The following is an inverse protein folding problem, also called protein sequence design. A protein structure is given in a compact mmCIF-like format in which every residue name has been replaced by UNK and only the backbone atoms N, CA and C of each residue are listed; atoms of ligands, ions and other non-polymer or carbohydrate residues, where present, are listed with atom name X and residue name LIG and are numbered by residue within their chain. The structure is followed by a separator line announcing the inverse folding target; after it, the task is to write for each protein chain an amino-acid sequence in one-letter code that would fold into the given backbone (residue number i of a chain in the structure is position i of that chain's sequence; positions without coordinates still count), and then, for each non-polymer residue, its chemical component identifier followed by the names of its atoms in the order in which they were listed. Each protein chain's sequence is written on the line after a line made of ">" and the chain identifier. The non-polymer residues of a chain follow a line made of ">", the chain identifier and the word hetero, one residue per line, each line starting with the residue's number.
data_IF_070642392135
#
_entry.id   IF_070642392135
#
_cell.length_a   1.000
_cell.length_b   1.000
_cell.length_c   1.000
_cell.angle_alpha   90.00
_cell.angle_beta   90.00
_cell.angle_gamma   90.00
#
_symmetry.space_group_name_H-M   'P 1'
#
loop_
_entity.id
_entity.type
_entity.pdbx_description
1 polymer ?
#
# COMPACT_ATOMS: atom_id res chain seq x y z
N UNK A 1 0.26 2.94 -9.17
CA UNK A 1 1.78 2.59 -9.33
C UNK A 1 2.23 1.26 -10.55
N UNK A 2 3.43 1.42 -11.13
CA UNK A 2 3.64 0.06 -11.96
C UNK A 2 4.96 0.01 -11.95
N UNK A 3 5.11 -1.01 -11.53
CA UNK A 3 6.43 -1.40 -11.92
C UNK A 3 6.89 -2.28 -12.94
N UNK A 4 8.38 -3.20 -13.41
CA UNK A 4 8.31 -4.19 -14.48
C UNK A 4 7.22 -5.08 -14.36
N UNK A 5 7.06 -5.86 -13.03
CA UNK A 5 6.29 -6.88 -13.20
C UNK A 5 5.15 -6.92 -12.39
N UNK A 6 4.73 -5.64 -11.55
CA UNK A 6 4.01 -5.60 -10.75
C UNK A 6 3.13 -4.72 -10.87
N UNK A 7 1.59 -4.51 -10.22
CA UNK A 7 0.78 -2.89 -10.03
C UNK A 7 0.50 -3.21 -9.05
N UNK A 8 0.92 -1.96 -8.10
CA UNK A 8 1.11 -1.90 -6.95
C UNK A 8 -0.17 -0.88 -6.50
N UNK A 9 -1.29 -1.01 -5.98
CA UNK A 9 -2.33 -0.11 -5.83
C UNK A 9 -2.99 -0.10 -4.54
N UNK A 10 -3.67 0.78 -3.98
CA UNK A 10 -4.00 1.20 -2.85
C UNK A 10 -5.78 0.95 -2.23
N UNK A 11 -6.43 0.00 -1.19
CA UNK A 11 -7.63 0.25 -1.40
C UNK A 11 -8.50 1.99 -0.77
N UNK A 12 -9.03 2.38 -1.69
CA UNK A 12 -10.15 3.88 -1.52
C UNK A 12 -10.50 3.23 -0.12
N UNK A 13 -11.97 2.71 -0.46
CA UNK A 13 -12.55 2.36 0.99
C UNK A 13 -11.94 1.57 2.38
N UNK A 14 -11.84 2.06 3.75
CA UNK A 14 -11.69 1.10 4.25
C UNK A 14 -12.34 -0.19 4.14
N UNK A 15 -11.89 -0.79 4.70
CA UNK A 15 -12.27 -2.68 5.44
C UNK A 15 -12.04 -2.53 6.67
N UNK A 16 -13.12 -3.51 7.49
CA UNK A 16 -12.87 -4.25 8.23
C UNK A 16 -11.47 -5.40 8.20
N UNK A 17 -10.31 -5.30 8.99
CA UNK A 17 -9.36 -6.49 8.55
C UNK A 17 -9.93 -7.85 9.65
N UNK A 18 -8.97 -9.23 9.39
CA UNK A 18 -9.24 -9.86 10.23
C UNK A 18 -9.62 -10.02 12.26
N UNK A 19 -8.23 -8.88 12.35
CA UNK A 19 -8.37 -8.73 13.42
C UNK A 19 -9.57 -7.81 13.98
N UNK A 20 -10.47 -7.05 13.27
CA UNK A 20 -11.44 -6.53 13.85
C UNK A 20 -11.19 -4.94 13.49
N UNK A 21 -9.87 -4.69 13.41
CA UNK A 21 -9.70 -2.73 13.22
C UNK A 21 -10.40 -2.65 11.69
N UNK A 22 -10.89 -1.44 11.53
CA UNK A 22 -10.86 -0.64 10.35
C UNK A 22 -9.65 -0.11 9.81
N UNK A 23 -9.53 -0.44 8.55
CA UNK A 23 -8.02 -0.09 7.97
C UNK A 23 -8.43 -0.37 6.31
N UNK A 24 -6.89 0.11 5.71
CA UNK A 24 -6.87 -0.36 4.03
C UNK A 24 -6.05 -1.47 3.71
N UNK A 25 -5.74 -1.80 2.74
CA UNK A 25 -4.70 -2.46 2.35
C UNK A 25 -4.31 -1.69 0.82
N UNK A 26 -2.55 -2.11 1.19
CA UNK A 26 -1.60 -1.82 0.01
C UNK A 26 -1.37 -3.24 -1.04
N UNK A 27 -1.89 -3.37 -1.61
CA UNK A 27 -1.96 -4.50 -3.03
C UNK A 27 -1.31 -4.75 -4.20
N UNK A 28 -0.63 -5.73 -4.15
CA UNK A 28 -0.11 -6.14 -5.56
C UNK A 28 -0.21 -7.46 -6.21
N UNK A 29 -0.19 -6.81 -7.54
CA UNK A 29 -1.08 -7.79 -8.80
C UNK A 29 0.06 -8.08 -9.54
N UNK A 30 0.10 -9.08 -9.85
CA UNK A 30 0.95 -9.86 -11.38
C UNK A 30 0.52 -8.89 -12.21
N UNK A 31 1.42 -8.24 -13.03
CA UNK A 31 0.78 -7.53 -14.03
C UNK A 31 0.66 -8.15 -15.19
N UNK A 32 0.83 -9.33 -15.16
CA UNK A 32 0.24 -10.03 -16.70
C UNK A 32 -0.84 -10.68 -16.48
N UNK A 33 -1.31 -10.85 -14.95
CA UNK A 33 -2.42 -12.03 -15.20
C UNK A 33 -3.63 -11.18 -14.33
N UNK A 34 -3.25 -10.02 -13.68
CA UNK A 34 -4.03 -9.30 -12.47
C UNK A 34 -4.28 -9.77 -11.59
N UNK A 35 -3.83 -11.36 -11.20
CA UNK A 35 -3.91 -12.51 -9.86
C UNK A 35 -3.44 -11.33 -8.49
N UNK A 36 -3.69 -11.14 -7.72
CA UNK A 36 -3.24 -10.28 -6.32
C UNK A 36 -2.02 -11.80 -6.18
N UNK A 37 -0.90 -10.89 -5.68
CA UNK A 37 0.07 -11.63 -5.53
C UNK A 37 0.50 -11.42 -3.65
N UNK A 38 0.13 -10.39 -3.33
CA UNK A 38 0.46 -9.68 -2.05
C UNK A 38 -0.49 -8.75 -1.62
N UNK A 39 -0.88 -8.59 -0.47
CA UNK A 39 -1.56 -7.48 0.11
C UNK A 39 -1.37 -7.43 1.58
N UNK A 40 -1.21 -6.00 2.38
CA UNK A 40 -0.04 -5.43 3.30
C UNK A 40 -1.39 -4.74 4.08
N UNK A 41 -1.66 -5.02 5.59
CA UNK A 41 -2.96 -4.12 5.48
C UNK A 41 -1.60 -2.46 5.83
N UNK A 42 -2.83 -1.74 6.02
CA UNK A 42 -3.06 -0.19 6.50
C UNK A 42 -3.37 0.36 7.90
N UNK A 43 -3.21 1.35 8.42
CA UNK A 43 -3.81 1.47 9.66
C UNK A 43 -4.89 2.47 8.65
N UNK A 44 -5.32 3.37 7.60
CA UNK A 44 -6.45 4.13 7.12
C UNK A 44 -6.72 3.81 5.80
N UNK A 45 -7.73 3.86 5.56
CA UNK A 45 -7.51 4.21 3.48
C UNK A 45 -6.73 4.94 2.91
N UNK A 46 -6.64 4.34 1.88
CA UNK A 46 -5.56 4.70 0.94
C UNK A 46 -6.26 6.04 0.15
N UNK A 47 -5.28 7.31 0.81
CA UNK A 47 -5.84 8.64 0.05
C UNK A 47 -5.10 9.32 -0.73
N UNK A 48 -3.61 8.50 -1.35
CA UNK A 48 -3.23 9.17 -2.42
C UNK A 48 -2.32 8.00 -3.48
N UNK A 49 -2.04 8.38 -4.31
CA UNK A 49 -1.36 7.93 -5.09
C UNK A 49 -0.17 6.83 -4.28
N UNK A 50 0.14 5.34 -4.82
CA UNK A 50 1.40 4.99 -4.34
C UNK A 50 2.60 5.62 -5.00
N UNK A 51 3.60 5.57 -4.36
CA UNK A 51 5.03 5.89 -5.23
C UNK A 51 6.56 5.32 -4.72
N UNK A 52 6.94 5.24 -5.61
CA UNK A 52 8.08 4.35 -4.97
C UNK A 52 9.34 5.50 -5.22
N UNK A 53 10.63 5.31 -4.64
CA UNK A 53 11.53 6.00 -4.74
C UNK A 53 13.08 5.00 -4.10
N UNK A 54 14.24 5.92 -4.23
CA UNK A 54 15.79 4.94 -3.65
C UNK A 54 15.83 6.33 -2.60
N UNK A 55 16.41 5.20 -1.81
CA UNK A 55 17.23 5.91 -0.35
C UNK A 55 18.77 4.83 -0.08
N UNK A 56 19.53 5.71 0.24
CA UNK A 56 20.41 4.86 0.94
C UNK A 56 20.60 3.60 0.03
N UNK A 57 20.87 3.38 -1.41
CA UNK A 57 20.85 2.11 -1.94
C UNK A 57 19.92 1.38 -2.24
N UNK A 58 18.58 1.66 -1.01
CA UNK A 58 17.13 0.58 -1.12
C UNK A 58 15.93 1.23 -1.77
N UNK A 59 15.07 0.21 -2.23
CA UNK A 59 13.95 0.73 -3.10
C UNK A 59 12.69 1.17 -2.21
N UNK A 60 11.91 1.60 -1.72
CA UNK A 60 11.25 2.21 -1.14
C UNK A 60 10.17 2.44 -1.84
N UNK A 61 8.57 2.21 -1.16
CA UNK A 61 7.29 2.09 -1.63
C UNK A 61 6.36 3.17 -0.21
N UNK A 62 6.08 4.15 -1.21
CA UNK A 62 5.34 5.04 -0.14
C UNK A 62 3.88 5.37 -0.45
N UNK A 63 2.69 5.60 0.52
CA UNK A 63 1.69 5.74 0.14
C UNK A 63 1.19 6.48 1.01
N UNK A 64 0.23 7.93 0.77
CA UNK A 64 -0.67 8.26 1.76
C UNK A 64 -2.00 7.57 2.17
N UNK A 65 -1.80 7.68 3.57
CA UNK A 65 -3.17 7.33 4.04
C UNK A 65 -3.80 8.31 5.10
N UNK A 66 -5.31 8.63 4.84
CA UNK A 66 -6.18 9.59 5.89
C UNK A 66 -7.33 8.60 6.19
N UNK A 67 -8.53 8.72 6.94
CA UNK A 67 -9.15 8.34 6.97
C UNK A 67 -10.47 8.89 8.28
N UNK A 68 -11.65 8.99 8.40
CA UNK A 68 -12.30 9.94 9.54
C UNK A 68 -11.83 8.79 10.72
N UNK A 69 -11.36 10.37 11.80
CA UNK A 69 -10.26 9.92 12.98
C UNK A 69 -9.58 9.27 12.80
N UNK A 70 -8.32 9.39 11.98
CA UNK A 70 -6.93 9.16 11.62
C UNK A 70 -5.99 10.33 10.95
N UNK A 71 -5.23 10.53 11.75
CA UNK A 71 -4.33 11.68 11.30
C UNK A 71 -3.65 11.23 9.67
N UNK A 72 -3.67 12.10 9.05
CA UNK A 72 -2.93 12.04 7.94
C UNK A 72 -1.51 11.18 7.92
N UNK A 73 -0.87 10.32 7.21
CA UNK A 73 0.66 10.13 6.84
C UNK A 73 1.06 9.42 6.14
N UNK A 74 1.90 9.34 5.91
CA UNK A 74 3.14 8.61 4.89
C UNK A 74 3.31 7.30 5.39
N UNK A 75 2.94 6.46 4.85
CA UNK A 75 3.53 5.13 5.28
C UNK A 75 4.34 4.30 4.13
N UNK A 76 5.78 3.83 4.49
CA UNK A 76 6.81 3.74 3.17
C UNK A 76 7.29 2.38 4.15
N UNK A 77 6.95 1.62 2.88
CA UNK A 77 7.92 0.17 2.63
C UNK A 77 8.75 0.07 2.03
N UNK A 78 9.73 -1.31 3.13
CA UNK A 78 11.13 -2.12 1.65
C UNK A 78 10.94 -3.21 2.12
N UNK A 79 11.48 -3.97 1.72
CA UNK A 79 11.98 -5.15 1.84
C UNK A 79 13.12 -5.65 2.91
N UNK A 80 13.11 -6.46 3.85
CA UNK A 80 14.34 -6.56 4.77
C UNK A 80 15.61 -6.68 4.22
N UNK A 81 16.80 -6.45 4.80
CA UNK A 81 17.64 -6.28 4.27
C UNK A 81 18.33 -5.22 4.65
#
# INVERSE_FOLDING_TARGET
>A
MITKHLVIAGDGPATTGANGKLGGWLRAYDKKTGKEVAAVPLPSRVSGSPMTYMAGGKQYVAVAVSGSGANGQLVSFRLPG
#
